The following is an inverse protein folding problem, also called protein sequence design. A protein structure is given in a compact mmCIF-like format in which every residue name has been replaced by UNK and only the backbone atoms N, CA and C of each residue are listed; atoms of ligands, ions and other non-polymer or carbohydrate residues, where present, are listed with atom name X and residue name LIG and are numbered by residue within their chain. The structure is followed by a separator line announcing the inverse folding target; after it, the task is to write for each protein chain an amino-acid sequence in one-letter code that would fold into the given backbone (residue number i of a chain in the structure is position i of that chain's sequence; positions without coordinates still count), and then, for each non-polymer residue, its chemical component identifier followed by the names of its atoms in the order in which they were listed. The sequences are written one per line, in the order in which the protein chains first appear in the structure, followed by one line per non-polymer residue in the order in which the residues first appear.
data_IF_246368066189
#
_entry.id   IF_246368066189
#
_cell.length_a   1.000
_cell.length_b   1.000
_cell.length_c   1.000
_cell.angle_alpha   90.00
_cell.angle_beta   90.00
_cell.angle_gamma   90.00
#
_symmetry.space_group_name_H-M   'P 1'
#
loop_
_entity.id
_entity.type
_entity.pdbx_description
1 polymer ?
#
# COMPACT_ATOMS: atom_id res chain seq x y z
N UNK A 1 -2.95 7.76 23.40
CA UNK A 1 -2.78 7.51 21.76
C UNK A 1 -2.28 6.41 21.30
N UNK A 2 -2.79 5.47 20.50
CA UNK A 2 -2.12 3.86 20.48
C UNK A 2 -1.39 4.14 19.89
N UNK A 3 -0.36 3.37 20.15
CA UNK A 3 1.49 3.73 19.97
C UNK A 3 1.64 3.24 18.15
N UNK A 4 1.13 2.05 18.13
CA UNK A 4 0.95 1.51 16.61
C UNK A 4 0.20 3.29 15.65
N UNK A 5 -0.63 3.61 16.25
CA UNK A 5 -1.71 4.48 15.45
C UNK A 5 -0.29 5.68 15.00
N UNK A 6 0.18 6.45 16.10
CA UNK A 6 1.66 7.10 16.16
C UNK A 6 2.78 6.60 15.29
N UNK A 7 2.91 5.09 14.91
CA UNK A 7 4.02 4.13 14.36
C UNK A 7 3.80 4.75 13.04
N UNK A 8 1.75 4.16 12.40
CA UNK A 8 1.59 4.30 11.28
C UNK A 8 2.27 5.99 10.62
N UNK A 9 1.22 6.62 11.30
CA UNK A 9 1.69 8.27 11.04
C UNK A 9 2.65 8.31 10.54
N UNK A 10 3.82 7.92 11.53
CA UNK A 10 5.46 8.57 11.39
C UNK A 10 5.90 7.40 9.85
N UNK A 11 5.66 6.50 9.72
CA UNK A 11 6.23 5.48 8.30
C UNK A 11 5.16 6.15 7.39
N UNK A 12 3.89 6.09 7.30
CA UNK A 12 3.26 6.22 6.07
C UNK A 12 2.44 7.70 6.11
N UNK A 13 2.08 8.24 6.70
CA UNK A 13 1.77 9.54 6.82
C UNK A 13 2.55 10.86 6.46
N UNK A 14 3.47 11.11 7.04
CA UNK A 14 4.67 12.05 7.31
C UNK A 14 5.49 11.69 5.81
N UNK A 15 5.64 10.53 5.86
CA UNK A 15 6.46 10.27 5.07
C UNK A 15 6.08 10.33 3.57
N UNK A 16 4.90 9.41 3.14
CA UNK A 16 4.21 10.17 1.88
C UNK A 16 3.90 11.28 1.46
N UNK A 17 2.94 12.50 2.82
CA UNK A 17 3.09 13.79 2.55
C UNK A 17 4.38 14.71 2.36
N UNK A 18 5.75 14.17 2.52
CA UNK A 18 6.55 14.99 1.82
C UNK A 18 7.09 14.36 0.33
N UNK A 19 6.50 13.68 0.13
CA UNK A 19 6.49 12.70 -1.48
C UNK A 19 5.45 13.67 -2.21
N UNK A 20 4.45 13.57 -2.26
CA UNK A 20 2.64 14.36 -3.17
C UNK A 20 3.45 15.47 -3.30
N UNK A 21 4.43 16.52 -3.42
CA UNK A 21 4.23 17.81 -3.81
C UNK A 21 5.37 17.33 -5.40
N UNK A 22 5.58 15.71 -5.08
CA UNK A 22 6.88 16.07 -6.71
C UNK A 22 6.24 14.26 -7.34
N UNK A 23 5.59 15.37 -8.53
CA UNK A 23 5.24 14.97 -9.72
C UNK A 23 6.15 13.23 -9.74
N UNK A 24 7.18 13.19 -10.01
CA UNK A 24 8.41 11.83 -10.31
C UNK A 24 8.43 11.07 -8.99
N UNK A 25 7.41 11.09 -8.18
CA UNK A 25 7.47 10.47 -6.71
C UNK A 25 6.22 9.74 -6.69
N UNK A 26 5.17 10.04 -8.10
CA UNK A 26 3.78 9.39 -8.32
C UNK A 26 3.99 8.06 -8.01
N UNK A 27 5.17 6.93 -9.21
CA UNK A 27 5.28 5.31 -8.71
C UNK A 27 5.09 4.79 -7.59
N UNK A 28 6.50 5.28 -6.74
CA UNK A 28 6.52 5.31 -5.24
C UNK A 28 5.83 5.10 -4.12
N UNK A 29 4.92 6.64 -4.53
CA UNK A 29 4.24 6.42 -3.57
C UNK A 29 2.69 5.98 -4.05
N UNK A 30 2.39 5.51 -5.31
CA UNK A 30 1.10 4.28 -6.09
C UNK A 30 1.47 3.08 -5.15
N UNK A 31 2.91 2.30 -5.49
CA UNK A 31 3.69 0.93 -4.67
C UNK A 31 3.63 1.03 -3.00
N UNK A 32 3.51 2.27 -2.65
CA UNK A 32 4.25 2.01 -1.05
C UNK A 32 2.40 2.18 -0.60
N UNK A 33 1.78 2.81 -1.17
CA UNK A 33 0.19 3.04 -0.55
C UNK A 33 -1.14 1.75 -1.39
N UNK A 34 -0.10 0.64 -2.30
CA UNK A 34 -1.03 -0.39 -2.67
C UNK A 34 -1.41 -1.50 -1.69
N UNK A 35 -0.14 -1.84 -1.18
CA UNK A 35 0.15 -3.26 0.13
C UNK A 35 -0.84 -3.20 1.02
N UNK A 36 -0.61 -1.41 1.63
CA UNK A 36 -1.35 -0.76 2.71
C UNK A 36 -3.26 -1.16 2.16
N UNK A 37 -3.36 -0.77 1.17
CA UNK A 37 -5.05 -0.90 0.86
C UNK A 37 -5.09 -2.28 0.51
N UNK A 38 -4.52 -3.15 0.20
CA UNK A 38 -4.84 -4.75 0.23
C UNK A 38 -4.87 -5.85 1.61
N UNK A 39 -3.87 -5.03 2.67
CA UNK A 39 -3.81 -5.11 4.12
C UNK A 39 -5.04 -4.48 4.80
N UNK A 40 -5.77 -3.56 4.29
CA UNK A 40 -7.05 -3.35 5.09
C UNK A 40 -8.12 -3.37 4.61
N UNK A 41 -8.15 -3.95 3.12
CA UNK A 41 -9.40 -5.07 2.50
C UNK A 41 -9.19 -6.18 3.18
N UNK A 42 -8.28 -6.95 3.49
CA UNK A 42 -8.23 -8.12 4.05
C UNK A 42 -8.21 -8.24 5.77
N UNK A 43 -7.76 -7.53 5.83
CA UNK A 43 -8.80 -7.42 7.40
C UNK A 43 -9.79 -7.18 7.87
N UNK A 44 -10.54 -5.64 7.01
CA UNK A 44 -11.95 -5.77 6.98
C UNK A 44 -12.82 -6.76 7.08
N UNK A 45 -12.11 -7.82 6.07
CA UNK A 45 -12.83 -9.22 5.54
C UNK A 45 -12.40 -10.36 6.30
N UNK A 46 -11.49 -9.82 7.21
CA UNK A 46 -11.12 -11.56 7.99
C UNK A 46 -10.57 -12.48 7.07
N UNK A 47 -9.56 -11.76 6.44
CA UNK A 47 -8.73 -12.68 5.53
C UNK A 47 -7.49 -12.71 5.57
N UNK A 48 -6.64 -13.92 5.65
CA UNK A 48 -5.57 -14.06 5.87
C UNK A 48 -4.36 -13.93 4.76
N UNK A 49 -3.19 -13.75 4.95
CA UNK A 49 -2.53 -13.26 3.68
C UNK A 49 -2.33 -14.56 2.62
N UNK A 50 -2.48 -15.74 2.79
CA UNK A 50 -2.98 -17.36 1.93
C UNK A 50 -4.01 -17.09 1.13
N UNK A 51 -4.93 -16.21 1.97
CA UNK A 51 -6.65 -15.84 1.09
C UNK A 51 -6.66 -15.03 -0.20
N UNK A 52 -7.64 -15.75 -1.62
CA UNK A 52 -7.62 -14.67 -2.61
C UNK A 52 -8.46 -13.58 -2.01
N UNK A 53 -8.36 -12.83 -2.67
CA UNK A 53 -9.35 -11.59 -2.31
C UNK A 53 -10.74 -11.75 -2.81
N UNK A 54 -12.04 -11.72 -1.74
CA UNK A 54 -13.11 -12.48 -2.70
C UNK A 54 -14.17 -10.89 -3.17
N UNK A 55 -14.83 -11.82 -3.39
CA UNK A 55 -16.07 -10.12 -3.62
C UNK A 55 -16.13 -9.33 -2.68
N UNK A 56 -16.66 -10.01 -1.57
CA UNK A 56 -16.31 -8.79 -0.44
C UNK A 56 -15.57 -7.49 -0.14
N UNK A 57 -14.22 -8.00 -1.00
CA UNK A 57 -13.52 -7.19 -0.75
C UNK A 57 -12.99 -6.50 -2.20
N UNK A 58 -13.67 -7.02 -2.94
CA UNK A 58 -13.75 -5.96 -4.38
C UNK A 58 -15.05 -5.00 -3.86
N UNK A 59 -16.08 -5.30 -3.23
CA UNK A 59 -17.00 -4.62 -3.30
C UNK A 59 -16.82 -3.43 -2.24
N UNK A 60 -15.95 -3.27 -1.25
CA UNK A 60 -15.40 -2.75 -0.47
C UNK A 60 -14.25 -1.94 -0.78
N UNK A 61 -13.56 -2.40 -2.19
CA UNK A 61 -12.45 -1.37 -2.88
C UNK A 61 -13.49 -0.30 -4.03
N UNK A 62 -14.60 -0.92 -4.53
CA UNK A 62 -15.45 -0.22 -4.94
C UNK A 62 -16.42 1.07 -4.51
N UNK A 63 -15.96 0.61 -3.46
CA UNK A 63 -17.19 1.82 -2.20
C UNK A 63 -16.20 2.56 -1.90
N UNK A 64 -14.34 2.71 -2.30
CA UNK A 64 -13.64 3.27 -1.59
C UNK A 64 -13.41 4.51 -2.84
N UNK A 65 -13.34 3.75 -4.12
CA UNK A 65 -13.39 4.15 -5.55
C UNK A 65 -14.53 4.06 -6.14
N UNK A 66 -15.61 5.13 -6.36
CA UNK A 66 -16.84 5.04 -6.99
C UNK A 66 -16.40 5.22 -8.70
N UNK A 67 -15.72 4.92 -9.10
CA UNK A 67 -15.31 4.66 -10.39
C UNK A 67 -15.15 3.59 -10.54
N UNK A 68 -14.83 2.54 -9.83
CA UNK A 68 -15.01 1.15 -10.45
C UNK A 68 -16.34 0.21 -10.00
N UNK A 69 -17.51 0.62 -10.99
CA UNK A 69 -18.80 0.74 -10.65
C UNK A 69 -19.43 -0.54 -10.33
N UNK A 70 -18.55 -1.62 -10.00
CA UNK A 70 -18.58 -3.11 -9.88
C UNK A 70 -17.73 -3.66 -8.70
N UNK A 71 -18.17 -4.65 -8.61
CA UNK A 71 -17.08 -6.00 -8.31
C UNK A 71 -16.78 -6.83 -9.78
N UNK A 72 -16.63 -6.33 -10.66
CA UNK A 72 -16.24 -6.90 -11.75
C UNK A 72 -15.09 -5.89 -12.37
N UNK A 73 -15.37 -4.55 -12.37
CA UNK A 73 -14.32 -3.64 -12.91
C UNK A 73 -13.56 -3.90 -11.66
N UNK A 74 -14.01 -3.53 -10.42
CA UNK A 74 -12.83 -3.43 -8.99
C UNK A 74 -11.68 -4.67 -9.14
N UNK A 75 -12.61 -5.78 -9.50
CA UNK A 75 -11.42 -7.02 -9.85
C UNK A 75 -10.33 -6.78 -11.11
N UNK A 76 -10.97 -6.58 -11.71
CA UNK A 76 -10.23 -6.02 -13.27
C UNK A 76 -8.84 -4.69 -12.80
N UNK A 77 -9.82 -3.72 -12.52
CA UNK A 77 -8.65 -3.08 -11.90
C UNK A 77 -7.42 -3.45 -10.86
N UNK A 78 -7.89 -4.58 -10.20
CA UNK A 78 -7.08 -5.29 -9.39
C UNK A 78 -6.08 -5.63 -9.27
N UNK A 79 -6.80 -6.69 -10.51
CA UNK A 79 -5.40 -8.15 -11.45
C UNK A 79 -4.76 -6.92 -11.91
N UNK A 80 -5.12 -5.21 -12.93
CA UNK A 80 -4.49 -5.03 -13.86
C UNK A 80 -2.84 -3.95 -12.67
N UNK A 81 -3.27 -3.64 -11.42
CA UNK A 81 -2.42 -2.83 -10.75
C UNK A 81 -1.44 -4.02 -10.08
N UNK A 82 -2.29 -5.24 -9.59
CA UNK A 82 -1.77 -6.66 -8.39
C UNK A 82 -0.45 -7.39 -9.77
N UNK A 83 -0.86 -7.21 -10.95
CA UNK A 83 -0.18 -8.33 -11.92
C UNK A 83 0.08 -7.75 -12.73
N UNK A 84 -0.27 -6.28 -13.01
CA UNK A 84 0.31 -5.97 -14.19
C UNK A 84 1.02 -4.43 -14.33
N UNK A 85 0.68 -3.79 -13.23
CA UNK A 85 1.57 -2.81 -12.76
C UNK A 85 3.00 -3.17 -12.56
N UNK A 86 2.97 -3.98 -11.34
CA UNK A 86 4.33 -4.88 -10.86
C UNK A 86 4.84 -5.26 -11.84
N UNK A 87 4.01 -5.96 -12.90
CA UNK A 87 4.51 -6.34 -13.83
C UNK A 87 5.12 -5.76 -15.49
N UNK A 88 4.20 -4.34 -15.59
CA UNK A 88 5.04 -3.56 -16.59
C UNK A 88 5.91 -2.55 -16.63
N UNK A 89 6.91 -3.09 -14.93
CA UNK A 89 7.87 -2.98 -14.98
C UNK A 89 8.76 -3.56 -16.09
N UNK A 90 8.09 -5.14 -16.00
CA UNK A 90 8.86 -6.39 -16.63
C UNK A 90 7.36 -6.92 -18.18
N UNK A 91 7.64 -6.05 -19.23
CA UNK A 91 6.99 -7.26 -20.12
C UNK A 91 6.37 -8.00 -20.39
N UNK A 92 4.48 -7.76 -19.80
CA UNK A 92 3.63 -8.62 -19.84
C UNK A 92 2.25 -8.11 -19.74
N UNK A 93 1.47 -8.12 -20.92
CA UNK A 93 -0.43 -7.77 -21.29
C UNK A 93 -1.02 -8.80 -20.70
N UNK A 94 -0.63 -9.54 -20.24
CA UNK A 94 -1.24 -11.42 -19.90
C UNK A 94 -1.27 -11.65 -18.79
N UNK A 95 -2.40 -12.69 -18.26
CA UNK A 95 -2.88 -12.91 -17.37
C UNK A 95 -2.10 -14.62 -17.33
N UNK A 96 -1.95 -15.07 -16.07
CA UNK A 96 -1.22 -16.54 -16.36
C UNK A 96 -1.97 -17.77 -17.12
N UNK A 97 -3.15 -17.09 -17.12
CA UNK A 97 -4.37 -18.01 -17.81
C UNK A 97 -4.43 -17.34 -19.38
N UNK A 98 -3.43 -16.53 -20.20
CA UNK A 98 -3.43 -15.86 -21.26
C UNK A 98 -4.76 -15.02 -21.58
N UNK A 99 -5.36 -14.65 -20.70
CA UNK A 99 -5.84 -13.36 -21.23
C UNK A 99 -5.46 -12.01 -20.96
N UNK A 100 -6.09 -11.28 -22.19
CA UNK A 100 -5.29 -9.63 -22.29
C UNK A 100 -5.59 -9.00 -20.89
N UNK A 101 -4.98 -8.18 -20.26
CA UNK A 101 -5.36 -6.93 -18.90
C UNK A 101 -5.56 -6.05 -19.69
N UNK A 102 -6.64 -5.29 -19.49
CA UNK A 102 -7.08 -3.54 -19.30
C UNK A 102 -5.60 -3.11 -19.52
N UNK A 103 -5.32 -1.68 -20.44
CA UNK A 103 -4.25 -0.81 -20.26
C UNK A 103 -4.31 -0.58 -18.64
N UNK A 104 -3.32 0.15 -18.07
CA UNK A 104 -2.99 0.77 -16.76
C UNK A 104 -2.17 1.52 -16.34
N UNK A 105 -2.87 3.06 -16.46
CA UNK A 105 -1.75 3.89 -16.42
C UNK A 105 -1.89 4.86 -15.25
N UNK A 106 -0.56 5.57 -14.79
CA UNK A 106 -0.26 6.42 -13.73
C UNK A 106 -0.46 7.76 -14.36
N UNK A 107 -1.04 9.00 -13.64
CA UNK A 107 -1.85 10.20 -14.53
C UNK A 107 -1.69 11.21 -13.55
N UNK A 108 -1.11 12.16 -13.23
CA UNK A 108 -1.11 13.08 -12.69
C UNK A 108 -2.56 13.99 -13.07
N UNK A 109 -2.89 13.83 -14.12
CA UNK A 109 -3.52 15.06 -14.64
C UNK A 109 -5.13 14.68 -15.22
N UNK A 110 -5.38 13.62 -14.58
CA UNK A 110 -7.08 13.67 -14.11
C UNK A 110 -7.35 14.34 -12.50
N UNK A 111 -8.81 14.37 -12.57
CA UNK A 111 -9.29 15.01 -11.18
C UNK A 111 -9.61 14.10 -10.15
N UNK A 112 -9.70 12.82 -10.72
CA UNK A 112 -9.65 11.61 -9.30
C UNK A 112 -9.09 10.97 -9.22
N UNK A 113 -8.58 9.76 -8.14
CA UNK A 113 -7.98 9.13 -7.65
C UNK A 113 -8.28 7.90 -8.89
N UNK A 114 -9.20 7.54 -9.51
CA UNK A 114 -9.74 6.65 -10.56
C UNK A 114 -10.05 7.06 -11.27
N UNK A 115 -9.83 7.09 -12.73
CA UNK A 115 -10.73 6.96 -14.00
C UNK A 115 -10.82 5.43 -14.97
N UNK A 116 -11.85 5.28 -15.04
CA UNK A 116 -12.03 3.99 -16.13
C UNK A 116 -12.60 4.96 -17.35
N UNK A 117 -11.75 4.55 -18.55
CA UNK A 117 -12.11 5.29 -20.20
C UNK A 117 -13.25 4.41 -20.65
N UNK A 118 -13.72 4.92 -21.66
CA UNK A 118 -14.83 4.36 -22.59
C UNK A 118 -14.36 2.72 -23.29
N UNK A 119 -13.13 3.04 -23.15
CA UNK A 119 -12.54 1.51 -23.71
C UNK A 119 -12.23 0.54 -22.88
N UNK A 120 -12.28 1.54 -21.49
CA UNK A 120 -12.36 0.50 -20.41
C UNK A 120 -10.60 0.37 -19.46
N UNK A 121 -9.52 1.07 -19.84
CA UNK A 121 -8.39 1.46 -19.57
C UNK A 121 -8.36 1.92 -18.27
N UNK A 122 -7.56 1.91 -17.22
CA UNK A 122 -8.22 2.35 -16.04
C UNK A 122 -6.46 3.88 -15.73
N UNK A 123 -6.93 4.67 -15.70
CA UNK A 123 -5.99 5.67 -15.19
C UNK A 123 -6.31 5.85 -14.07
N UNK A 124 -5.06 6.18 -13.19
CA UNK A 124 -4.87 6.29 -11.96
C UNK A 124 -4.04 7.41 -11.28
N UNK A 125 -4.82 8.16 -10.15
CA UNK A 125 -4.04 9.36 -9.91
C UNK A 125 -3.40 9.17 -8.65
N UNK A 126 -1.77 9.02 -8.62
CA UNK A 126 -1.02 8.19 -8.25
C UNK A 126 -1.38 9.02 -6.03
N UNK A 127 -0.84 10.11 -6.30
CA UNK A 127 -1.32 10.56 -5.22
C UNK A 127 -2.61 10.71 -4.47
N UNK A 128 -3.97 11.01 -5.35
CA UNK A 128 -4.83 11.00 -4.88
C UNK A 128 -5.70 9.60 -4.40
N UNK A 129 -5.23 8.46 -5.17
CA UNK A 129 -5.37 7.45 -4.88
C UNK A 129 -4.58 7.23 -3.20
N UNK A 130 -3.04 7.28 -2.82
CA UNK A 130 -2.56 7.11 -1.79
C UNK A 130 -3.34 7.80 -0.73
N UNK A 131 -3.63 8.99 -1.25
CA UNK A 131 -3.94 9.74 -0.12
C UNK A 131 -5.70 9.40 0.13
N UNK A 132 -6.54 9.03 -0.41
CA UNK A 132 -7.92 8.05 -0.23
C UNK A 132 -7.69 6.56 0.98
N UNK A 133 -6.39 6.11 0.44
CA UNK A 133 -5.86 5.04 0.79
C UNK A 133 -5.31 5.49 2.69
N UNK A 134 -4.55 6.09 2.79
CA UNK A 134 -4.04 6.77 3.93
C UNK A 134 -5.44 6.87 4.69
N UNK A 135 -5.79 8.39 4.02
CA UNK A 135 -6.91 8.33 5.32
C UNK A 135 -8.23 7.57 5.69
N UNK A 136 -8.72 6.55 4.98
CA UNK A 136 -9.72 5.54 4.93
C UNK A 136 -9.22 4.40 6.49
N UNK A 137 -7.09 4.37 6.01
CA UNK A 137 -6.72 3.99 7.25
C UNK A 137 -6.81 4.08 8.29
N UNK A 138 -6.34 5.92 8.33
CA UNK A 138 -6.25 6.39 9.98
C UNK A 138 -7.28 6.76 10.45
N UNK A 139 -8.86 6.81 9.52
CA UNK A 139 -9.92 6.82 10.16
C UNK A 139 -10.79 5.64 10.47
N UNK A 140 -10.29 4.76 10.00
CA UNK A 140 -10.78 3.41 10.43
C UNK A 140 -9.49 2.37 10.99
N UNK A 141 -8.20 2.80 11.77
CA UNK A 141 -6.84 2.27 11.43
C UNK A 141 -7.04 0.95 12.84
N UNK A 142 -8.02 0.74 13.70
CA UNK A 142 -8.30 -0.68 14.62
C UNK A 142 -9.08 -1.74 13.24
N UNK A 143 -9.64 -1.04 12.53
CA UNK A 143 -9.73 -2.45 11.06
C UNK A 143 -8.65 -2.88 10.63
N UNK A 144 -7.50 -1.73 10.25
CA UNK A 144 -5.99 -1.94 9.93
C UNK A 144 -5.07 -2.37 10.38
N UNK A 145 -5.16 -2.31 11.51
CA UNK A 145 -4.51 -2.97 12.66
C UNK A 145 -4.41 -4.44 12.82
N UNK A 146 -6.26 -4.88 12.60
CA UNK A 146 -6.60 -6.30 12.45
C UNK A 146 -6.21 -6.67 14.63
N UNK A 147 -7.58 -7.41 15.23
CA UNK A 147 -6.86 -8.29 16.47
C UNK A 147 -5.86 -9.08 15.87
N UNK A 148 -5.21 -9.24 17.07
CA UNK A 148 -4.16 -10.40 17.23
C UNK A 148 -2.65 -10.31 16.27
N UNK A 149 -2.90 -9.78 14.88
CA UNK A 149 -2.04 -9.07 13.74
C UNK A 149 -0.79 -8.05 14.32
N UNK A 150 0.57 -8.66 14.83
CA UNK A 150 1.74 -7.26 15.57
C UNK A 150 1.67 -6.90 14.05
N UNK A 151 1.82 -5.37 14.15
CA UNK A 151 2.45 -4.78 13.05
C UNK A 151 3.85 -4.41 13.31
N UNK A 152 4.32 -4.40 11.95
CA UNK A 152 5.78 -4.19 12.13
C UNK A 152 6.14 -2.74 13.06
N UNK A 153 7.14 -2.98 14.17
CA UNK A 153 7.50 -2.03 14.73
C UNK A 153 8.88 -1.52 14.40
N UNK A 154 8.77 -0.21 14.79
CA UNK A 154 9.92 0.50 14.38
C UNK A 154 10.87 0.24 15.57
N UNK A 155 11.83 0.05 14.77
CA UNK A 155 13.79 -0.34 15.36
C UNK A 155 13.48 1.29 15.56
N UNK A 156 13.70 1.63 17.09
CA UNK A 156 14.01 3.04 17.55
C UNK A 156 15.66 3.03 17.41
N UNK A 157 16.41 3.45 16.24
CA UNK A 157 18.01 3.80 16.18
C UNK A 157 18.47 4.49 17.58
N UNK A 158 18.87 4.60 18.49
CA UNK A 158 19.45 5.39 19.29
C UNK A 158 20.92 5.49 19.42
N UNK A 159 21.33 6.81 18.61
CA UNK A 159 22.24 7.44 18.45
C UNK A 159 23.65 7.17 19.70
N UNK A 160 24.57 6.42 19.39
CA UNK A 160 25.92 6.10 20.70
C UNK A 160 26.83 7.13 20.58
N UNK A 161 26.68 7.68 21.10
CA UNK A 161 27.53 8.98 21.58
C UNK A 161 29.00 8.49 21.09
N UNK A 162 29.43 8.57 20.01
CA UNK A 162 31.12 8.18 19.43
C UNK A 162 32.19 8.98 20.07
N UNK A 163 33.61 8.47 20.29
CA UNK A 163 34.60 9.02 20.83
C UNK A 163 35.13 9.37 19.19
N UNK A 164 36.17 10.28 19.63
CA UNK A 164 36.55 11.76 18.50
C UNK A 164 36.86 10.85 16.95
N UNK A 165 37.18 10.08 16.49
CA UNK A 165 37.82 9.60 16.03
C UNK A 165 37.34 7.97 14.84
N UNK A 166 36.17 7.71 14.80
CA UNK A 166 35.13 6.66 14.28
C UNK A 166 34.44 6.66 13.39
N UNK A 167 34.32 5.67 12.50
CA UNK A 167 32.56 6.01 11.57
C UNK A 167 31.67 5.85 12.22
N UNK A 168 30.57 6.55 11.86
CA UNK A 168 29.25 6.50 12.70
C UNK A 168 28.59 5.23 12.74
N UNK A 169 28.09 4.83 14.51
CA UNK A 169 27.58 3.61 14.62
C UNK A 169 26.56 3.75 15.39
N UNK A 170 25.40 3.01 14.76
CA UNK A 170 23.81 2.82 15.23
C UNK A 170 23.46 2.03 15.85
N UNK A 171 23.03 1.74 16.75
CA UNK A 171 22.61 0.76 17.84
C UNK A 171 21.12 0.26 17.61
N UNK A 172 20.30 -0.59 17.01
CA UNK A 172 18.76 -0.88 16.89
C UNK A 172 18.53 -1.26 18.44
N UNK A 173 17.32 -0.77 18.92
CA UNK A 173 16.68 -0.91 20.00
C UNK A 173 16.23 -2.36 20.47
N UNK A 174 16.30 -3.66 19.11
CA UNK A 174 15.41 -4.15 19.27
C UNK A 174 16.16 -5.60 18.55
N UNK A 175 16.89 -6.39 19.46
CA UNK A 175 17.05 -7.70 19.12
C UNK A 175 16.37 -8.27 20.86
N UNK A 176 15.39 -9.33 20.79
CA UNK A 176 15.66 -10.03 22.00
C UNK A 176 16.92 -11.35 21.32
N UNK A 177 17.28 -11.16 23.01
CA UNK A 177 18.38 -12.14 22.39
C UNK A 177 17.89 -13.18 22.34
N UNK A 178 18.42 -13.91 21.37
CA UNK A 178 18.50 -15.39 20.80
C UNK A 178 19.23 -16.45 21.92
N UNK A 179 19.20 -17.11 22.57
CA UNK A 179 20.08 -18.04 23.20
C UNK A 179 20.66 -18.54 22.19
N UNK A 180 21.71 -18.67 22.00
CA UNK A 180 22.51 -19.42 21.03
C UNK A 180 22.23 -20.85 21.82
N UNK A 181 21.60 -21.78 21.07
CA UNK A 181 21.19 -23.14 21.33
C UNK A 181 22.89 -24.50 21.95
N UNK A 182 22.83 -24.17 22.95
CA UNK A 182 24.16 -25.03 22.89
C UNK A 182 24.84 -26.47 22.27
#
# INVERSE_FOLDING_TARGET
MNADLKNFREWYVYTLNGMYPRRESGIAVFILSLPLLERYLRQKNGLTPSDGLSDACMTDLYNLFGALANVQVARKFWNVYRNGFLHEATLSLKTSGGKDLPVGVLSHDIQDAITVEANGSFLVHPVLFSQCVIQVIEKNFAVFSGAGTSLPTVNRYKLIPEPPSGPHFYEGTSAAWVPKKP
#
